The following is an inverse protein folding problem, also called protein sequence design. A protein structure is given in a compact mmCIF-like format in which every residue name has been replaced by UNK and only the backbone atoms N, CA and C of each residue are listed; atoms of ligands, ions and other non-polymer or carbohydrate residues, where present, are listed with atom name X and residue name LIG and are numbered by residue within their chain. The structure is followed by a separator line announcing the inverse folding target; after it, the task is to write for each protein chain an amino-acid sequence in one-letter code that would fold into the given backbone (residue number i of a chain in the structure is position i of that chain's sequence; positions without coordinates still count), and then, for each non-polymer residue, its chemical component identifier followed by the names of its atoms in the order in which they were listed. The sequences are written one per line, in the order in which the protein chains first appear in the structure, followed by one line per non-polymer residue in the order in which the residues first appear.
data_IF_370033168079
#
_entry.id   IF_370033168079
#
_cell.length_a   1.000
_cell.length_b   1.000
_cell.length_c   1.000
_cell.angle_alpha   90.00
_cell.angle_beta   90.00
_cell.angle_gamma   90.00
#
_symmetry.space_group_name_H-M   'P 1'
#
loop_
_entity.id
_entity.type
_entity.pdbx_description
1 polymer ?
#
# COMPACT_ATOMS: atom_id res chain seq x y z
N UNK A 1 -6.36 23.51 -40.41
CA UNK A 1 -5.68 23.50 -39.23
C UNK A 1 -6.68 23.25 -38.53
N UNK A 2 -6.96 22.19 -37.44
CA UNK A 2 -7.84 21.55 -36.56
C UNK A 2 -7.32 21.98 -35.44
N UNK A 3 -8.07 22.41 -34.48
CA UNK A 3 -7.88 23.50 -32.95
C UNK A 3 -7.33 22.04 -32.22
N UNK A 4 -6.18 22.27 -31.39
CA UNK A 4 -5.65 21.76 -30.38
C UNK A 4 -6.15 21.53 -29.20
N UNK A 5 -6.57 20.21 -29.20
CA UNK A 5 -7.26 19.59 -27.87
C UNK A 5 -6.24 19.69 -26.66
N UNK A 6 -5.90 20.57 -25.42
CA UNK A 6 -5.38 20.31 -24.55
C UNK A 6 -5.74 20.11 -23.80
N UNK A 7 -5.09 18.37 -23.40
CA UNK A 7 -4.87 17.69 -22.45
C UNK A 7 -4.68 18.00 -20.63
N UNK A 8 -5.96 18.31 -20.14
CA UNK A 8 -5.85 18.87 -18.88
C UNK A 8 -5.61 17.26 -18.31
N UNK A 9 -4.29 17.16 -17.74
CA UNK A 9 -3.77 16.38 -16.65
C UNK A 9 -4.16 16.86 -15.48
N UNK A 10 -5.12 16.70 -14.40
CA UNK A 10 -4.76 17.21 -13.36
C UNK A 10 -4.25 16.72 -12.32
N UNK A 11 -3.77 17.36 -11.28
CA UNK A 11 -2.69 16.64 -10.44
C UNK A 11 -3.54 15.45 -9.56
N UNK A 12 -2.86 14.00 -9.57
CA UNK A 12 -3.44 13.44 -8.92
C UNK A 12 -3.42 13.29 -6.87
N UNK A 13 -4.81 13.80 -7.08
CA UNK A 13 -5.03 13.75 -5.50
C UNK A 13 -5.17 12.42 -5.13
N UNK A 14 -4.00 12.55 -4.04
CA UNK A 14 -3.46 11.40 -2.86
C UNK A 14 -4.85 11.34 -2.13
N UNK A 15 -5.67 10.73 -2.36
CA UNK A 15 -7.25 10.52 -1.79
C UNK A 15 -6.64 10.16 -0.13
N UNK A 16 -6.96 11.00 0.89
CA UNK A 16 -7.10 10.91 2.53
C UNK A 16 -7.92 9.66 2.22
N UNK A 17 -7.77 8.63 3.18
CA UNK A 17 -9.11 7.53 3.72
C UNK A 17 -10.54 8.23 3.39
N UNK A 18 -11.51 8.06 1.94
CA UNK A 18 -12.78 7.99 2.69
C UNK A 18 -13.59 7.77 4.11
N UNK A 19 -14.55 8.05 4.77
CA UNK A 19 -14.66 7.51 5.60
C UNK A 19 -15.55 6.83 5.67
N UNK A 20 -15.36 5.34 5.36
CA UNK A 20 -16.25 4.12 5.33
C UNK A 20 -16.96 4.33 6.40
N UNK A 21 -18.68 5.20 6.11
CA UNK A 21 -19.75 4.60 6.58
C UNK A 21 -20.18 3.11 6.38
N UNK A 22 -20.18 2.48 7.92
CA UNK A 22 -20.29 1.10 7.64
C UNK A 22 -22.09 0.86 7.33
N UNK A 23 -22.09 0.13 6.32
CA UNK A 23 -23.09 -0.78 5.53
C UNK A 23 -22.72 -2.23 5.88
N UNK A 24 -23.78 -2.41 6.78
CA UNK A 24 -22.89 -3.90 7.29
C UNK A 24 -24.09 -5.49 7.08
N UNK A 25 -25.58 -5.41 6.39
CA UNK A 25 -25.86 -6.15 5.62
C UNK A 25 -24.87 -6.87 4.33
N UNK A 26 -24.13 -6.31 3.70
CA UNK A 26 -23.27 -6.93 2.42
C UNK A 26 -22.17 -7.49 2.84
N UNK A 27 -21.52 -7.31 3.98
CA UNK A 27 -20.26 -7.76 4.12
C UNK A 27 -20.41 -9.51 4.52
N UNK A 28 -21.24 -9.86 5.14
CA UNK A 28 -21.58 -11.60 5.85
C UNK A 28 -21.39 -12.09 4.91
N UNK A 29 -22.24 -11.81 4.20
CA UNK A 29 -22.92 -12.86 2.57
C UNK A 29 -21.69 -12.75 1.44
N UNK A 30 -20.85 -11.39 1.39
CA UNK A 30 -20.18 -11.40 0.70
C UNK A 30 -18.53 -12.20 1.17
N UNK A 31 -18.08 -12.53 2.34
CA UNK A 31 -17.39 -13.12 2.97
C UNK A 31 -17.81 -14.49 2.74
N UNK A 32 -18.79 -15.22 2.80
CA UNK A 32 -19.27 -16.66 2.72
C UNK A 32 -18.82 -16.76 1.03
N UNK A 33 -19.05 -15.89 0.32
CA UNK A 33 -18.77 -15.90 -1.44
C UNK A 33 -17.92 -16.29 -1.45
N UNK A 34 -16.42 -15.43 -0.70
CA UNK A 34 -15.11 -15.70 -1.02
C UNK A 34 -14.16 -17.07 -0.54
N UNK A 35 -15.59 -17.91 0.97
CA UNK A 35 -14.78 -19.02 1.10
C UNK A 35 -15.69 -19.91 0.44
N UNK A 36 -16.59 -19.89 -0.57
CA UNK A 36 -17.75 -20.73 -1.38
C UNK A 36 -17.03 -21.18 -2.48
N UNK A 37 -16.60 -22.70 -2.41
CA UNK A 37 -15.98 -23.41 -3.46
C UNK A 37 -16.79 -24.01 -4.92
N UNK A 38 -18.24 -23.34 -4.84
CA UNK A 38 -18.76 -23.42 -6.35
C UNK A 38 -18.84 -22.28 -6.74
N UNK A 39 -17.50 -21.54 -6.88
CA UNK A 39 -16.87 -20.76 -8.24
C UNK A 39 -16.06 -21.36 -9.01
N UNK A 40 -15.74 -22.70 -8.34
CA UNK A 40 -14.40 -23.90 -9.09
C UNK A 40 -15.37 -24.17 -9.68
N UNK A 41 -14.36 -25.06 -10.86
CA UNK A 41 -15.22 -26.03 -12.21
C UNK A 41 -15.57 -27.19 -11.36
N UNK A 42 -14.93 -27.72 -10.07
CA UNK A 42 -14.27 -28.57 -9.61
C UNK A 42 -15.40 -28.81 -8.50
N UNK A 43 -15.67 -27.65 -8.08
CA UNK A 43 -16.03 -27.49 -6.48
C UNK A 43 -15.25 -27.50 -5.18
N UNK A 44 -14.12 -27.45 -5.58
CA UNK A 44 -12.93 -27.65 -4.99
C UNK A 44 -12.25 -26.56 -4.08
N UNK A 45 -11.61 -25.23 -5.06
CA UNK A 45 -11.02 -24.29 -4.59
C UNK A 45 -12.25 -23.19 -4.40
N UNK A 46 -11.97 -22.06 -3.78
CA UNK A 46 -12.10 -21.04 -3.44
C UNK A 46 -11.44 -19.44 -3.63
N UNK A 47 -11.53 -18.62 -3.19
CA UNK A 47 -10.96 -16.95 -2.91
C UNK A 47 -9.90 -17.61 -1.83
N UNK A 48 -10.77 -17.63 -0.52
CA UNK A 48 -10.23 -18.42 0.67
C UNK A 48 -8.72 -19.68 0.39
N UNK A 49 -9.04 -20.29 -0.50
CA UNK A 49 -7.99 -21.31 -0.56
C UNK A 49 -6.67 -20.74 -0.88
N UNK A 50 -6.65 -20.07 -1.74
CA UNK A 50 -5.53 -18.67 -1.94
C UNK A 50 -5.18 -17.93 -0.75
N UNK A 51 -6.08 -17.55 -0.58
CA UNK A 51 -6.28 -16.08 0.40
C UNK A 51 -6.94 -16.35 1.77
N UNK A 52 -5.45 -17.49 2.73
CA UNK A 52 -6.67 -17.78 3.62
C UNK A 52 -6.12 -16.53 4.78
N UNK A 53 -7.46 -16.08 5.48
CA UNK A 53 -7.62 -15.10 6.64
C UNK A 53 -6.30 -15.68 7.50
N UNK A 54 -6.16 -16.83 7.63
CA UNK A 54 -5.25 -17.23 8.96
C UNK A 54 -3.38 -17.08 8.21
N UNK A 55 -3.55 -16.52 7.23
CA UNK A 55 -2.07 -16.40 6.90
C UNK A 55 -2.15 -15.31 5.71
N UNK A 56 -2.47 -14.20 6.30
CA UNK A 56 -2.93 -12.91 6.28
C UNK A 56 -3.55 -12.40 4.47
N UNK A 57 -4.48 -13.36 4.55
CA UNK A 57 -5.16 -13.46 2.74
C UNK A 57 -4.04 -13.80 1.84
N UNK A 58 -3.03 -14.58 2.39
CA UNK A 58 -1.90 -15.21 1.41
C UNK A 58 -2.16 -17.01 1.85
N UNK A 59 -1.71 -18.04 1.03
CA UNK A 59 -1.39 -19.34 1.32
C UNK A 59 -0.53 -19.54 1.96
N UNK A 60 1.09 -18.66 1.41
CA UNK A 60 2.28 -19.42 3.06
C UNK A 60 3.08 -20.73 1.75
N UNK A 61 2.70 -20.56 0.77
CA UNK A 61 3.43 -21.22 -0.17
C UNK A 61 4.32 -20.31 -1.72
N UNK A 62 5.56 -20.94 -1.59
CA UNK A 62 6.15 -19.94 -2.82
C UNK A 62 5.53 -20.00 -4.13
N UNK A 63 4.16 -20.73 -4.32
CA UNK A 63 3.48 -20.63 -5.59
C UNK A 63 2.35 -21.18 -5.65
N UNK A 64 1.19 -20.85 -4.83
CA UNK A 64 -0.53 -21.61 -5.38
C UNK A 64 -0.46 -22.48 -6.37
N UNK A 65 -1.59 -23.39 -5.70
CA UNK A 65 -2.09 -24.27 -7.25
C UNK A 65 -3.32 -24.01 -6.56
N UNK A 66 -3.85 -24.00 -7.87
CA UNK A 66 -5.66 -24.41 -7.96
C UNK A 66 -6.67 -25.81 -8.32
N UNK A 67 -7.21 -25.60 -9.25
CA UNK A 67 -7.84 -26.26 -9.30
C UNK A 67 -7.03 -28.40 -10.24
N UNK A 68 -5.73 -27.65 -10.93
CA UNK A 68 -5.48 -28.85 -12.05
C UNK A 68 -4.04 -28.96 -10.98
N UNK A 69 -4.29 -28.57 -9.80
CA UNK A 69 -2.93 -28.88 -8.80
C UNK A 69 -1.67 -28.30 -9.08
N UNK A 70 -1.51 -27.82 -10.43
CA UNK A 70 0.02 -27.19 -10.88
C UNK A 70 0.37 -26.28 -9.87
N UNK A 71 1.20 -25.11 -10.12
CA UNK A 71 2.32 -24.73 -9.93
C UNK A 71 1.75 -23.36 -10.25
N UNK A 72 0.98 -22.95 -10.25
CA UNK A 72 1.01 -21.30 -10.65
C UNK A 72 2.05 -20.36 -11.05
N UNK A 73 2.03 -19.23 -12.03
CA UNK A 73 3.35 -18.67 -12.02
C UNK A 73 3.99 -17.72 -11.29
N UNK A 74 2.96 -17.34 -10.22
CA UNK A 74 3.50 -15.95 -9.01
C UNK A 74 2.72 -16.75 -8.05
N UNK A 75 3.53 -15.78 -7.21
CA UNK A 75 3.44 -16.16 -5.60
C UNK A 75 1.84 -15.56 -5.47
N UNK A 76 0.78 -15.85 -4.77
CA UNK A 76 -0.29 -15.52 -3.90
C UNK A 76 -0.02 -13.69 -3.15
N UNK A 77 -0.49 -12.83 -3.91
CA UNK A 77 0.14 -11.74 -2.91
C UNK A 77 -0.83 -11.58 -2.08
N UNK A 78 -0.63 -11.24 -0.82
CA UNK A 78 -1.75 -10.57 0.08
C UNK A 78 -3.07 -9.69 -0.29
N UNK A 79 -3.96 -10.04 0.28
CA UNK A 79 -5.42 -9.19 0.18
C UNK A 79 -5.40 -7.62 1.27
N UNK A 80 -4.48 -7.52 1.57
CA UNK A 80 -4.42 -5.92 3.00
C UNK A 80 -4.09 -5.07 2.14
N UNK A 81 -5.00 -3.86 2.49
CA UNK A 81 -5.32 -2.66 1.47
C UNK A 81 -5.53 -2.64 0.31
N UNK A 82 -5.84 -3.62 -0.40
CA UNK A 82 -6.18 -3.89 -2.05
C UNK A 82 -7.34 -2.83 -2.58
N UNK A 83 -8.10 -2.56 -1.95
CA UNK A 83 -9.18 -1.43 -2.30
C UNK A 83 -8.46 -0.02 -2.37
N UNK A 84 -7.39 0.13 -1.81
CA UNK A 84 -6.60 1.64 -2.13
C UNK A 84 -6.08 1.47 -3.51
N UNK A 85 -5.77 0.24 -4.18
CA UNK A 85 -4.61 0.41 -5.09
C UNK A 85 -5.63 0.28 -6.40
N UNK A 86 -5.25 1.20 -7.68
CA UNK A 86 -5.45 1.75 -8.48
C UNK A 86 -5.44 0.98 -9.82
N UNK A 87 -4.38 -0.49 -9.28
CA UNK A 87 -3.87 -1.58 -9.96
C UNK A 87 -3.74 -2.32 -9.62
N UNK A 88 -4.50 -3.91 -9.83
CA UNK A 88 -4.35 -4.78 -8.98
C UNK A 88 -3.43 -5.99 -9.39
N UNK A 89 -3.40 -7.11 -8.95
CA UNK A 89 -1.68 -8.03 -9.01
C UNK A 89 -0.46 -7.51 -9.38
N UNK A 90 -0.01 -8.46 -9.14
CA UNK A 90 1.69 -8.27 -9.12
C UNK A 90 2.23 -6.98 -10.56
N UNK A 91 1.58 -7.35 -11.76
CA UNK A 91 1.42 -6.61 -13.04
C UNK A 91 0.72 -5.71 -13.36
N UNK A 92 -0.36 -5.68 -12.43
CA UNK A 92 -1.34 -4.62 -12.47
C UNK A 92 -2.15 -4.62 -13.67
N UNK A 93 -2.49 -5.65 -14.27
CA UNK A 93 -3.45 -6.01 -15.41
C UNK A 93 -4.67 -5.80 -15.22
N UNK A 94 -5.30 -5.55 -14.11
CA UNK A 94 -6.71 -5.51 -13.83
C UNK A 94 -6.94 -3.74 -13.06
N UNK A 95 -8.25 -2.82 -13.44
CA UNK A 95 -8.38 -1.89 -13.20
C UNK A 95 -9.23 -1.54 -11.94
N UNK A 96 -10.02 -2.44 -11.52
CA UNK A 96 -11.06 -2.57 -10.61
C UNK A 96 -10.95 -3.75 -9.63
N UNK A 97 -11.55 -4.07 -8.54
CA UNK A 97 -11.77 -5.44 -8.07
C UNK A 97 -12.44 -6.33 -8.66
N UNK A 98 -13.47 -5.57 -8.96
CA UNK A 98 -14.76 -6.29 -10.18
C UNK A 98 -14.04 -6.88 -11.08
N UNK A 99 -13.16 -6.42 -11.74
CA UNK A 99 -12.55 -6.91 -12.95
C UNK A 99 -11.51 -7.83 -12.65
N UNK A 100 -10.96 -7.84 -11.54
CA UNK A 100 -9.76 -8.60 -10.79
C UNK A 100 -10.28 -10.08 -10.46
N UNK A 101 -11.18 -9.92 -9.79
CA UNK A 101 -12.06 -10.97 -9.28
C UNK A 101 -12.49 -12.48 -10.74
N UNK A 102 -12.64 -11.54 -11.75
CA UNK A 102 -12.71 -12.57 -12.74
C UNK A 102 -11.59 -13.70 -13.23
N UNK A 103 -10.62 -12.85 -13.22
CA UNK A 103 -9.03 -13.77 -13.73
C UNK A 103 -8.65 -14.70 -12.72
N UNK A 104 -9.19 -14.79 -11.73
CA UNK A 104 -8.73 -16.24 -10.76
C UNK A 104 -9.71 -17.00 -10.78
N UNK A 105 -11.19 -16.94 -11.14
CA UNK A 105 -12.23 -17.35 -11.44
C UNK A 105 -11.91 -18.15 -13.21
N UNK A 106 -11.56 -17.57 -14.14
CA UNK A 106 -11.37 -17.80 -14.95
C UNK A 106 -10.50 -18.68 -15.52
N UNK A 107 -9.07 -18.41 -14.73
CA UNK A 107 -8.20 -19.02 -14.89
C UNK A 107 -8.33 -20.31 -14.93
N UNK A 108 -7.28 -21.34 -15.87
CA UNK A 108 -7.69 -22.81 -16.09
C UNK A 108 -6.97 -23.64 -14.43
N UNK A 109 -5.68 -22.96 -14.30
CA UNK A 109 -5.29 -23.78 -13.46
C UNK A 109 -5.44 -22.65 -11.91
N UNK A 110 -6.66 -22.41 -11.88
CA UNK A 110 -6.83 -21.28 -10.16
C UNK A 110 -8.26 -22.36 -10.05
N UNK A 111 -9.15 -21.24 -10.91
CA UNK A 111 -10.58 -21.73 -10.21
C UNK A 111 -11.20 -22.87 -11.55
N UNK A 112 -10.61 -22.25 -12.86
CA UNK A 112 -11.16 -23.05 -14.20
C UNK A 112 -12.60 -23.25 -14.49
N UNK A 113 -13.11 -22.09 -14.08
CA UNK A 113 -14.48 -21.80 -14.26
C UNK A 113 -15.16 -19.89 -14.93
N UNK A 114 -16.41 -19.94 -15.24
CA UNK A 114 -16.51 -18.35 -15.27
C UNK A 114 -17.90 -18.17 -14.34
N UNK A 115 -18.10 -16.88 -14.33
CA UNK A 115 -18.92 -16.29 -13.34
C UNK A 115 -19.76 -16.08 -13.99
N UNK A 116 -20.63 -16.78 -15.58
CA UNK A 116 -21.69 -17.41 -16.06
C UNK A 116 -22.24 -18.56 -15.49
N UNK A 117 -21.32 -19.56 -15.36
CA UNK A 117 -21.08 -21.15 -15.09
C UNK A 117 -21.89 -20.77 -13.37
N UNK A 118 -20.81 -20.01 -12.77
CA UNK A 118 -21.44 -19.50 -11.66
C UNK A 118 -23.51 -19.19 -10.74
N UNK A 119 -23.36 -18.14 -11.94
CA UNK A 119 -24.76 -17.81 -12.07
C UNK A 119 -25.49 -19.01 -11.82
N UNK A 120 -25.96 -19.84 -13.13
CA UNK A 120 -26.48 -21.10 -13.21
C UNK A 120 -26.30 -22.03 -12.17
N UNK A 121 -25.20 -22.32 -11.57
CA UNK A 121 -25.05 -23.09 -10.02
C UNK A 121 -25.74 -22.30 -9.11
N UNK A 122 -25.92 -20.96 -8.68
CA UNK A 122 -26.41 -20.09 -7.65
C UNK A 122 -27.60 -20.01 -7.77
N UNK A 123 -28.49 -20.23 -9.03
CA UNK A 123 -29.49 -20.05 -9.30
C UNK A 123 -30.62 -21.46 -9.12
N UNK A 124 -29.54 -22.43 -8.74
CA UNK A 124 -30.66 -23.71 -8.65
C UNK A 124 -30.66 -23.78 -7.02
N UNK A 125 -30.66 -23.16 -6.08
CA UNK A 125 -30.41 -23.05 -4.57
C UNK A 125 -30.91 -21.49 -4.22
N UNK A 126 -32.16 -21.86 -3.62
CA UNK A 126 -33.00 -20.70 -3.06
C UNK A 126 -32.13 -19.84 -1.64
N UNK A 127 -31.15 -20.61 -1.15
CA UNK A 127 -30.27 -20.02 -0.20
C UNK A 127 -29.48 -18.86 -0.81
N UNK A 128 -28.93 -18.32 -1.76
CA UNK A 128 -28.13 -17.70 -3.13
C UNK A 128 -29.60 -16.35 -3.34
N UNK A 129 -30.50 -17.47 -3.43
CA UNK A 129 -31.87 -15.79 -4.22
C UNK A 129 -31.48 -14.97 -2.88
N UNK A 130 -31.96 -15.87 -1.42
CA UNK A 130 -32.17 -14.87 -0.22
C UNK A 130 -30.78 -14.25 0.22
N UNK A 131 -29.83 -14.71 -0.45
CA UNK A 131 -28.83 -13.95 0.21
C UNK A 131 -28.15 -13.07 -0.74
N UNK A 132 -28.75 -12.81 -2.20
CA UNK A 132 -28.63 -11.55 -3.36
C UNK A 132 -29.60 -10.89 -2.64
N UNK A 133 -31.22 -11.16 -1.89
CA UNK A 133 -31.81 -10.31 -2.46
C UNK A 133 -31.61 -9.15 -0.70
N UNK A 134 -30.97 -9.74 -0.10
CA UNK A 134 -30.04 -8.83 0.95
C UNK A 134 -29.03 -7.97 0.68
N UNK A 135 -28.11 -8.58 -0.30
CA UNK A 135 -26.98 -8.15 -0.35
C UNK A 135 -27.05 -6.87 -1.22
N UNK A 136 -27.76 -6.89 -2.32
CA UNK A 136 -28.74 -6.05 -3.65
C UNK A 136 -29.83 -5.69 -3.48
N UNK A 137 -30.61 -5.01 -2.37
CA UNK A 137 -31.92 -4.83 -2.48
C UNK A 137 -32.76 -3.87 -3.39
N UNK A 138 -31.48 -3.27 -4.60
CA UNK A 138 -31.97 -2.47 -5.30
C UNK A 138 -31.80 -2.97 -6.66
N UNK A 139 -31.18 -4.39 -6.60
CA UNK A 139 -30.99 -4.90 -8.04
C UNK A 139 -30.75 -6.82 -7.39
N UNK A 140 -31.46 -7.74 -7.07
CA UNK A 140 -31.49 -8.48 -5.96
C UNK A 140 -31.01 -9.96 -7.41
N UNK A 141 -30.74 -9.55 -8.69
CA UNK A 141 -30.53 -10.97 -9.20
C UNK A 141 -29.29 -11.19 -8.91
N UNK A 142 -29.22 -12.67 -9.44
CA UNK A 142 -27.60 -13.21 -9.42
C UNK A 142 -27.64 -13.30 -10.56
N UNK A 143 -26.23 -12.34 -10.85
CA UNK A 143 -25.46 -11.84 -12.15
C UNK A 143 -23.91 -12.10 -12.20
N UNK A 144 -23.23 -12.42 -12.91
CA UNK A 144 -21.54 -12.12 -13.03
C UNK A 144 -21.61 -11.35 -12.50
N UNK A 145 -21.94 -9.61 -12.45
CA UNK A 145 -21.68 -8.31 -11.89
C UNK A 145 -21.78 -8.45 -10.67
N UNK A 146 -22.90 -9.10 -9.92
CA UNK A 146 -23.30 -9.01 -8.62
C UNK A 146 -22.32 -10.13 -8.01
N UNK A 147 -22.14 -10.83 -8.44
CA UNK A 147 -20.92 -12.14 -7.85
C UNK A 147 -19.74 -11.28 -7.56
N UNK A 148 -19.49 -10.64 -9.08
CA UNK A 148 -18.03 -9.94 -8.36
C UNK A 148 -17.87 -8.70 -7.64
N UNK A 149 -19.19 -7.43 -7.62
CA UNK A 149 -19.59 -6.67 -6.79
C UNK A 149 -19.68 -7.34 -5.44
N UNK A 150 -19.70 -8.50 -5.29
CA UNK A 150 -20.15 -8.78 -3.92
C UNK A 150 -18.73 -9.35 -3.34
N UNK A 151 -17.54 -10.06 -4.21
CA UNK A 151 -16.23 -10.35 -3.39
C UNK A 151 -15.33 -9.28 -3.22
N UNK A 152 -15.51 -7.98 -4.33
CA UNK A 152 -14.93 -6.50 -4.17
C UNK A 152 -15.38 -6.19 -2.85
N UNK A 153 -17.24 -6.09 -2.79
CA UNK A 153 -17.37 -5.15 -1.85
C UNK A 153 -16.65 -6.30 -0.61
N UNK A 154 -16.24 -7.72 -0.40
CA UNK A 154 -15.38 -8.43 0.70
C UNK A 154 -13.79 -7.81 0.86
N UNK A 155 -13.43 -7.67 -0.55
CA UNK A 155 -12.00 -7.46 -0.43
C UNK A 155 -11.74 -5.86 0.22
N UNK A 156 -12.78 -4.81 -0.27
CA UNK A 156 -12.51 -3.52 0.33
C UNK A 156 -12.58 -3.12 1.86
N UNK A 157 -13.10 -4.82 2.59
CA UNK A 157 -13.13 -4.71 3.97
C UNK A 157 -11.90 -4.94 4.75
N UNK A 158 -10.87 -5.49 3.83
CA UNK A 158 -9.61 -6.25 4.36
C UNK A 158 -8.70 -5.27 4.22
N UNK A 159 -8.79 -4.17 5.36
CA UNK A 159 -7.71 -2.88 5.88
C UNK A 159 -6.62 -3.63 7.02
N UNK A 160 -5.60 -3.40 6.68
CA UNK A 160 -4.60 -3.56 8.18
C UNK A 160 -5.26 -3.25 9.70
N UNK A 161 -4.88 -3.46 10.60
CA UNK A 161 -5.79 -2.98 11.27
C UNK A 161 -4.24 -1.83 12.13
N UNK A 162 -4.83 -1.06 13.29
CA UNK A 162 -3.62 -0.59 14.06
C UNK A 162 -2.46 -1.78 14.35
N UNK A 163 -1.16 -0.98 14.22
CA UNK A 163 0.07 -1.81 14.24
C UNK A 163 0.42 -1.13 15.37
N UNK A 164 1.60 -1.78 16.12
CA UNK A 164 2.81 -0.81 16.93
C UNK A 164 3.31 0.44 16.29
N UNK A 165 3.49 0.51 14.87
CA UNK A 165 3.97 1.65 14.48
C UNK A 165 2.81 2.69 14.34
N UNK A 166 1.87 2.07 14.40
CA UNK A 166 0.93 3.01 14.22
C UNK A 166 0.15 3.79 15.61
N UNK A 167 0.58 3.10 16.29
CA UNK A 167 -0.06 3.58 17.75
C UNK A 167 1.17 4.81 18.07
N UNK A 168 2.69 4.31 17.83
CA UNK A 168 3.76 5.37 17.94
C UNK A 168 3.11 6.13 17.34
N UNK A 169 2.68 6.30 15.73
CA UNK A 169 2.22 7.88 14.99
C UNK A 169 1.41 7.96 16.31
N UNK A 170 0.05 7.36 17.14
CA UNK A 170 -0.70 7.89 17.50
C UNK A 170 -0.64 8.62 19.17
N UNK A 171 1.03 8.66 19.38
CA UNK A 171 1.82 9.01 20.36
C UNK A 171 1.96 8.18 21.52
N UNK A 172 1.67 6.84 21.15
CA UNK A 172 2.37 6.31 22.18
C UNK A 172 4.48 6.42 21.74
N UNK A 173 4.88 6.64 22.79
CA UNK A 173 6.61 6.50 22.46
C UNK A 173 6.90 5.47 23.03
N UNK A 174 5.97 4.72 23.35
CA UNK A 174 6.34 3.13 24.13
C UNK A 174 5.87 2.16 23.26
N UNK A 175 5.31 2.43 22.12
CA UNK A 175 4.94 1.39 21.21
C UNK A 175 5.84 0.96 20.05
N UNK A 176 6.68 1.55 20.15
CA UNK A 176 8.44 1.08 19.50
C UNK A 176 9.33 0.97 20.05
N UNK A 177 9.79 -0.39 20.00
CA UNK A 177 11.29 -0.36 20.71
C UNK A 177 12.64 0.28 19.86
N UNK A 178 13.54 1.08 20.74
CA UNK A 178 14.72 1.01 20.02
C UNK A 178 15.24 0.87 18.68
N UNK A 179 15.60 -0.30 18.67
CA UNK A 179 15.69 -1.31 17.15
C UNK A 179 15.05 -0.88 16.19
N UNK A 180 13.63 -0.92 16.37
CA UNK A 180 12.46 -0.98 15.50
C UNK A 180 12.44 0.73 15.21
N UNK A 181 12.91 2.08 16.01
CA UNK A 181 13.06 3.02 15.59
C UNK A 181 14.32 3.26 14.88
N UNK A 182 15.63 2.82 15.37
CA UNK A 182 16.62 2.41 14.30
C UNK A 182 16.08 1.90 12.86
N UNK A 183 15.77 0.97 13.26
CA UNK A 183 15.29 0.34 11.69
C UNK A 183 14.57 1.53 10.85
N UNK A 184 13.53 2.18 11.65
CA UNK A 184 12.88 3.41 10.30
C UNK A 184 13.99 4.48 9.80
N UNK A 185 14.96 4.88 10.54
CA UNK A 185 15.73 5.74 10.43
C UNK A 185 16.91 4.93 9.53
N UNK A 186 16.62 3.77 8.94
CA UNK A 186 17.85 3.02 8.33
C UNK A 186 16.76 3.12 6.63
N UNK A 187 15.48 2.47 7.37
CA UNK A 187 14.36 2.36 5.98
C UNK A 187 14.40 3.56 5.00
N UNK A 188 14.32 4.77 5.98
CA UNK A 188 13.94 6.19 5.45
C UNK A 188 15.54 6.77 5.12
N UNK A 189 16.73 6.22 5.44
CA UNK A 189 17.97 7.28 5.32
C UNK A 189 18.75 6.02 4.58
N UNK A 190 19.66 5.27 4.82
CA UNK A 190 20.74 4.78 4.12
C UNK A 190 19.95 3.61 3.73
N UNK A 191 19.18 2.70 4.01
CA UNK A 191 18.30 2.21 3.02
C UNK A 191 17.33 2.34 1.79
N UNK A 192 16.66 3.88 1.78
CA UNK A 192 16.27 4.35 0.92
C UNK A 192 14.74 3.67 0.89
N UNK A 193 14.34 2.57 1.30
CA UNK A 193 13.17 1.43 1.27
C UNK A 193 11.77 2.60 1.08
N UNK A 194 12.18 3.75 1.59
CA UNK A 194 11.04 4.86 1.72
C UNK A 194 10.52 5.28 0.54
N UNK A 195 11.49 5.30 -0.60
CA UNK A 195 11.30 5.88 -1.93
C UNK A 195 9.99 4.89 -2.65
N UNK A 196 10.17 3.65 -2.24
CA UNK A 196 8.96 2.72 -3.08
C UNK A 196 7.96 2.94 -1.67
N UNK A 197 8.03 2.20 -0.83
CA UNK A 197 7.27 1.68 -0.04
C UNK A 197 6.83 3.47 1.06
N UNK A 198 5.69 3.91 0.21
CA UNK A 198 5.01 5.38 1.13
C UNK A 198 4.12 5.16 1.69
N UNK A 199 3.34 5.93 2.48
CA UNK A 199 2.25 6.16 2.87
C UNK A 199 1.66 5.21 3.92
N UNK A 200 0.36 5.46 4.13
CA UNK A 200 -0.22 4.58 5.12
C UNK A 200 -0.04 3.53 4.92
N UNK A 201 0.31 2.92 3.63
CA UNK A 201 -0.10 1.37 3.14
C UNK A 201 1.42 0.87 2.81
N UNK A 202 2.28 1.89 3.28
CA UNK A 202 3.78 1.60 2.84
C UNK A 202 3.81 0.68 1.31
N UNK A 203 3.92 1.63 0.68
CA UNK A 203 3.33 1.32 -0.86
C UNK A 203 3.20 2.32 -1.88
N UNK A 204 4.04 2.63 -2.76
CA UNK A 204 3.49 3.96 -3.90
C UNK A 204 2.54 3.48 -5.17
N UNK A 205 2.03 1.74 -5.41
CA UNK A 205 2.03 1.20 -5.85
C UNK A 205 2.38 1.39 -7.54
N UNK A 206 3.81 1.36 -7.83
CA UNK A 206 4.38 2.06 -9.34
C UNK A 206 4.99 0.50 -9.21
N UNK A 207 5.53 0.42 -10.65
CA UNK A 207 6.51 -0.59 -10.90
C UNK A 207 7.58 -0.97 -11.07
N UNK A 208 8.58 -1.65 -10.74
CA UNK A 208 9.92 -0.91 -10.52
C UNK A 208 10.32 -3.03 -10.89
N UNK A 209 11.35 -2.81 -11.81
CA UNK A 209 12.42 -4.49 -11.59
C UNK A 209 13.20 -3.79 -10.72
N UNK A 210 13.17 -4.75 -9.58
CA UNK A 210 13.93 -4.97 -8.41
C UNK A 210 15.30 -5.79 -8.95
N UNK A 211 15.64 -6.20 -10.08
CA UNK A 211 16.70 -7.21 -10.55
C UNK A 211 16.21 -8.42 -9.79
N UNK A 212 15.43 -9.21 -9.32
CA UNK A 212 15.19 -10.50 -9.19
C UNK A 212 15.13 -11.62 -10.83
N UNK A 213 15.77 -12.55 -10.18
CA UNK A 213 16.22 -13.45 -11.36
C UNK A 213 14.78 -14.35 -11.90
N UNK A 214 15.49 -14.56 -12.99
CA UNK A 214 13.42 -14.49 -13.91
C UNK A 214 13.44 -14.44 -14.99
N UNK A 215 12.74 -14.73 -15.79
CA UNK A 215 11.74 -14.46 -17.33
C UNK A 215 10.47 -13.97 -17.30
N UNK A 216 9.73 -13.85 -16.40
CA UNK A 216 8.53 -13.26 -16.38
C UNK A 216 8.90 -11.71 -16.58
N UNK A 217 8.17 -11.38 -17.48
CA UNK A 217 7.79 -9.95 -18.08
C UNK A 217 7.54 -8.99 -17.31
N UNK A 218 6.76 -9.73 -16.08
CA UNK A 218 5.74 -8.60 -15.26
C UNK A 218 4.82 -7.53 -16.04
N UNK A 219 5.10 -6.44 -15.56
CA UNK A 219 4.02 -5.11 -15.69
C UNK A 219 4.81 -5.21 -17.63
N UNK A 220 5.79 -5.29 -18.55
CA UNK A 220 6.10 -4.94 -20.09
C UNK A 220 4.75 -5.63 -21.01
N UNK A 221 4.74 -6.71 -20.54
CA UNK A 221 3.83 -7.79 -21.13
C UNK A 221 2.06 -7.07 -21.15
N UNK A 222 2.00 -6.59 -20.23
CA UNK A 222 0.52 -6.12 -19.98
C UNK A 222 0.32 -4.93 -20.48
N UNK A 223 1.45 -3.89 -21.18
CA UNK A 223 1.51 -2.42 -22.06
C UNK A 223 1.96 -2.39 -23.12
N UNK A 224 2.69 -4.10 -23.44
CA UNK A 224 3.51 -3.79 -24.75
C UNK A 224 4.71 -2.58 -24.78
N UNK A 225 5.33 -2.65 -23.53
CA UNK A 225 6.44 -2.23 -23.26
C UNK A 225 7.42 -2.57 -22.68
N UNK A 226 8.51 -3.23 -23.43
CA UNK A 226 9.44 -3.77 -23.07
C UNK A 226 10.77 -3.08 -22.05
N UNK A 227 10.68 -1.95 -22.24
CA UNK A 227 11.46 -0.52 -21.23
C UNK A 227 10.48 -1.30 -19.27
N UNK A 228 9.69 -1.76 -19.68
CA UNK A 228 9.05 -2.26 -18.25
C UNK A 228 8.78 -3.45 -18.37
N UNK A 229 9.75 -4.29 -19.00
CA UNK A 229 9.55 -5.56 -18.43
C UNK A 229 10.40 -5.69 -17.29
N UNK A 230 9.80 -7.44 -16.39
CA UNK A 230 10.74 -7.84 -15.25
C UNK A 230 9.74 -6.42 -13.99
N UNK A 231 9.39 -5.61 -14.35
CA UNK A 231 8.27 -4.70 -13.30
C UNK A 231 7.67 -5.35 -12.59
N UNK A 232 7.94 -5.39 -11.10
CA UNK A 232 5.96 -5.89 -10.56
C UNK A 232 5.87 -4.23 -9.24
N UNK A 233 4.52 -4.50 -9.59
CA UNK A 233 4.32 -3.47 -8.43
C UNK A 233 4.95 -3.56 -6.57
N UNK A 234 5.46 -2.62 -6.67
CA UNK A 234 5.69 -2.27 -5.18
C UNK A 234 4.86 -3.55 -3.97
N UNK A 235 4.56 -4.37 -3.36
CA UNK A 235 3.52 -4.28 -2.40
C UNK A 235 3.66 -3.67 -1.35
N UNK A 236 2.65 -3.79 -0.52
CA UNK A 236 2.27 -3.35 0.96
C UNK A 236 3.21 -4.08 2.04
N UNK A 237 3.73 -3.06 3.00
CA UNK A 237 4.61 -3.74 4.22
C UNK A 237 3.55 -3.76 5.49
N UNK A 238 2.61 -3.74 5.15
CA UNK A 238 1.29 -3.77 6.18
C UNK A 238 1.30 -5.27 6.02
N UNK A 239 1.23 -5.86 7.80
CA UNK A 239 1.22 -7.33 7.86
C UNK A 239 2.21 -8.06 7.39
N UNK A 240 3.17 -7.85 6.97
CA UNK A 240 4.41 -8.50 6.05
C UNK A 240 5.15 -9.54 6.77
N UNK A 241 4.74 -9.42 8.29
CA UNK A 241 5.56 -10.52 8.85
C UNK A 241 4.90 -11.86 9.10
N UNK A 242 3.40 -11.92 8.12
CA UNK A 242 2.91 -13.10 8.22
C UNK A 242 2.18 -13.34 7.07
N UNK A 243 2.99 -12.84 5.90
CA UNK A 243 3.06 -13.30 4.67
C UNK A 243 4.25 -13.81 3.68
N UNK A 244 5.01 -14.46 4.42
CA UNK A 244 5.79 -15.23 3.91
C UNK A 244 5.53 -16.15 2.83
N UNK A 245 5.95 -16.86 1.71
CA UNK A 245 7.40 -16.22 1.00
C UNK A 245 7.69 -14.98 0.81
N UNK A 246 8.41 -14.30 0.41
CA UNK A 246 8.02 -12.74 -0.35
C UNK A 246 8.48 -12.98 -1.69
N UNK A 247 8.24 -11.76 -2.48
CA UNK A 247 8.46 -11.78 -3.84
C UNK A 247 7.20 -12.47 -4.33
N UNK A 248 7.38 -11.71 -5.91
CA UNK A 248 6.52 -12.06 -7.04
C UNK A 248 5.89 -13.61 -7.61
N UNK A 249 7.26 -14.56 -7.19
CA UNK A 249 7.77 -15.78 -7.28
C UNK A 249 7.82 -16.83 -6.67
N UNK A 250 7.66 -15.73 -5.24
CA UNK A 250 7.63 -16.67 -3.88
C UNK A 250 9.13 -16.96 -3.41
N UNK A 251 10.34 -16.55 -4.20
CA UNK A 251 11.54 -16.71 -4.55
C UNK A 251 12.39 -17.09 -2.60
N UNK A 252 12.27 -15.77 -1.80
CA UNK A 252 12.78 -15.81 -0.90
C UNK A 252 12.24 -15.71 0.38
N UNK A 253 12.59 -16.68 1.64
CA UNK A 253 11.66 -17.28 2.59
C UNK A 253 11.56 -16.14 4.06
N UNK A 254 12.47 -15.36 3.80
CA UNK A 254 12.63 -14.47 5.28
C UNK A 254 12.87 -12.94 4.69
N UNK A 255 12.40 -12.19 5.34
CA UNK A 255 12.96 -10.55 5.54
C UNK A 255 14.17 -10.60 5.51
N UNK A 256 14.98 -11.19 6.18
CA UNK A 256 16.31 -11.15 5.96
C UNK A 256 16.94 -11.64 4.61
N UNK A 257 16.51 -12.50 3.56
CA UNK A 257 16.92 -13.07 2.35
C UNK A 257 16.21 -11.82 1.73
N UNK A 258 15.08 -10.96 2.15
CA UNK A 258 15.00 -9.96 1.11
C UNK A 258 15.88 -8.70 1.54
N UNK A 259 16.52 -8.12 2.39
CA UNK A 259 17.23 -7.38 2.63
C UNK A 259 18.77 -7.55 2.04
N UNK A 260 18.49 -9.04 1.87
CA UNK A 260 20.14 -9.32 1.31
C UNK A 260 20.11 -9.26 -0.39
N UNK A 261 18.96 -9.45 -0.97
CA UNK A 261 18.34 -9.05 -1.87
C UNK A 261 18.60 -7.35 -2.64
N UNK A 262 18.67 -7.03 -1.69
CA UNK A 262 19.26 -5.29 -2.16
C UNK A 262 19.85 -5.06 -1.66
N UNK A 263 21.07 -5.67 -0.81
CA UNK A 263 22.13 -5.51 -0.63
C UNK A 263 23.57 -5.67 -1.69
N UNK A 264 22.63 -7.40 -2.28
CA UNK A 264 23.71 -7.22 -4.19
C UNK A 264 22.79 -6.62 -4.78
N UNK A 265 22.12 -5.62 -4.94
CA UNK A 265 21.52 -4.80 -5.85
C UNK A 265 20.99 -5.71 -7.24
N UNK A 266 20.50 -7.21 -6.72
CA UNK A 266 20.30 -7.56 -7.73
C UNK A 266 20.43 -8.03 -9.61
N UNK A 267 19.63 -9.00 -9.86
CA UNK A 267 20.38 -9.15 -11.79
C UNK A 267 20.65 -7.52 -12.10
N UNK A 268 21.73 -7.38 -12.72
CA UNK A 268 21.92 -6.24 -13.50
C UNK A 268 21.23 -6.40 -14.91
N UNK A 269 19.84 -5.67 -15.37
CA UNK A 269 19.84 -5.80 -16.50
C UNK A 269 19.24 -4.11 -16.91
N UNK A 270 18.94 -3.82 -18.44
CA UNK A 270 18.75 -2.18 -18.40
C UNK A 270 17.00 -1.91 -18.06
N UNK A 271 16.44 -3.05 -17.45
CA UNK A 271 14.91 -2.62 -17.44
C UNK A 271 15.30 -2.42 -15.49
N UNK A 272 16.28 -2.59 -14.90
CA UNK A 272 16.53 -2.23 -13.40
C UNK A 272 16.54 -1.07 -12.96
N UNK A 273 15.55 -0.90 -12.22
CA UNK A 273 15.47 0.59 -11.38
C UNK A 273 17.19 0.76 -11.01
N UNK A 274 16.62 2.11 -11.29
CA UNK A 274 18.07 3.39 -11.14
C UNK A 274 17.71 3.87 -9.69
N UNK A 275 16.48 3.87 -9.30
CA UNK A 275 15.87 4.24 -8.07
C UNK A 275 16.11 3.15 -6.75
N UNK A 276 16.92 1.86 -6.82
CA UNK A 276 17.15 1.13 -5.73
C UNK A 276 18.57 1.55 -4.76
N UNK A 277 18.57 0.76 -4.21
CA UNK A 277 19.64 1.37 -3.40
C UNK A 277 21.13 0.91 -3.87
N UNK A 278 21.61 2.03 -4.21
CA UNK A 278 22.92 1.66 -4.32
C UNK A 278 24.05 1.30 -3.83
N UNK A 279 24.89 0.28 -3.56
CA UNK A 279 25.84 -0.37 -2.87
C UNK A 279 25.91 0.24 -1.51
N UNK A 280 24.19 -0.82 -0.98
CA UNK A 280 23.89 -1.25 -0.04
C UNK A 280 24.49 -1.92 0.73
N UNK A 281 25.16 -1.99 2.54
CA UNK A 281 25.94 -1.97 2.90
C UNK A 281 25.53 -1.89 4.38
N UNK A 282 25.02 -3.32 4.75
CA UNK A 282 24.37 -3.41 6.27
C UNK A 282 25.00 -4.47 7.49
N UNK A 283 25.56 -3.89 8.16
CA UNK A 283 25.82 -4.68 9.21
C UNK A 283 25.01 -6.14 9.68
N UNK A 284 25.25 -6.62 10.88
CA UNK A 284 24.35 -8.00 10.83
C UNK A 284 23.24 -6.92 12.30
N UNK A 285 23.39 -5.82 12.72
CA UNK A 285 23.07 -5.35 13.94
C UNK A 285 22.12 -4.16 12.87
N UNK A 286 22.45 -3.82 12.18
CA UNK A 286 21.52 -2.36 11.05
C UNK A 286 20.49 -3.27 10.23
N UNK A 287 20.99 -4.42 10.27
CA UNK A 287 19.83 -5.11 9.37
C UNK A 287 18.80 -5.66 10.35
N UNK A 288 19.38 -6.50 11.60
CA UNK A 288 18.23 -6.59 12.62
C UNK A 288 17.34 -5.53 13.33
N UNK A 289 18.09 -4.10 13.14
CA UNK A 289 17.26 -3.02 13.12
C UNK A 289 15.83 -2.96 12.06
N UNK A 290 16.59 -3.06 10.61
CA UNK A 290 15.10 -3.12 10.15
C UNK A 290 14.36 -3.87 10.05
N UNK A 291 14.69 -5.24 9.80
CA UNK A 291 13.59 -6.22 10.81
C UNK A 291 12.74 -6.28 11.64
N UNK A 292 13.21 -5.79 12.57
CA UNK A 292 12.44 -4.98 14.08
C UNK A 292 11.95 -3.77 13.46
N UNK A 293 11.72 -3.06 12.43
CA UNK A 293 10.56 -1.79 11.87
C UNK A 293 9.86 -2.37 10.93
N UNK A 294 9.96 -3.61 10.00
CA UNK A 294 9.35 -4.29 9.10
C UNK A 294 8.10 -5.03 10.14
N UNK A 295 8.67 -5.76 11.23
CA UNK A 295 7.61 -6.87 11.87
C UNK A 295 6.91 -6.00 12.83
N UNK A 296 7.19 -4.30 13.00
CA UNK A 296 6.15 -3.15 13.98
C UNK A 296 5.05 -2.83 12.38
N UNK A 297 5.22 -3.08 11.63
CA UNK A 297 4.08 -3.02 10.59
C UNK A 297 3.01 -4.07 10.42
N UNK A 298 2.95 -4.52 11.54
CA UNK A 298 2.36 -6.39 11.43
C UNK A 298 1.87 -6.77 12.83
N UNK A 299 0.52 -6.74 12.92
CA UNK A 299 0.17 -7.52 14.07
C UNK A 299 0.85 -8.20 15.05
N UNK A 300 0.76 -8.20 16.28
CA UNK A 300 1.56 -8.98 17.09
C UNK A 300 0.60 -10.89 17.01
N UNK A 301 -0.43 -10.80 16.77
CA UNK A 301 -1.20 -11.92 16.80
C UNK A 301 -1.75 -12.14 15.06
N UNK A 302 -2.00 -13.52 14.45
CA UNK A 302 -2.59 -13.19 13.10
C UNK A 302 -3.46 -12.29 13.16
N UNK A 303 -3.51 -11.38 11.76
CA UNK A 303 -4.40 -10.04 11.40
C UNK A 303 -5.46 -10.41 11.31
N UNK A 304 -6.72 -9.81 11.84
CA UNK A 304 -8.04 -9.47 11.76
C UNK A 304 -8.53 -7.98 11.12
N UNK A 305 -8.94 -7.92 9.84
CA UNK A 305 -9.66 -7.01 9.28
C UNK A 305 -10.29 -5.79 10.41
N UNK A 306 -9.27 -4.97 10.09
CA UNK A 306 -9.73 -3.36 11.07
C UNK A 306 -11.20 -3.24 11.28
N UNK A 307 -12.08 -3.78 12.43
CA UNK A 307 -13.39 -2.83 12.72
C UNK A 307 -13.64 -1.33 12.67
N UNK A 308 -12.35 -0.72 13.12
CA UNK A 308 -12.19 0.28 13.07
C UNK A 308 -12.23 1.63 12.11
N UNK A 309 -12.41 2.69 12.48
CA UNK A 309 -11.82 3.92 11.15
C UNK A 309 -10.63 3.86 12.09
N UNK A 310 -9.46 4.06 11.24
CA UNK A 310 -8.36 4.46 11.38
C UNK A 310 -8.06 5.86 11.80
N UNK A 311 -7.22 5.70 12.73
CA UNK A 311 -7.01 6.96 13.32
C UNK A 311 -6.24 8.14 12.51
N UNK A 312 -7.31 9.08 12.06
CA UNK A 312 -7.23 10.13 10.76
C UNK A 312 -8.20 10.54 10.59
N UNK A 313 -9.80 10.53 11.73
CA UNK A 313 -10.60 11.63 11.20
C UNK A 313 -10.55 12.53 12.72
N UNK A 314 -10.26 13.65 12.36
CA UNK A 314 -10.51 14.73 13.12
C UNK A 314 -9.88 15.25 14.51
N UNK A 315 -8.65 15.85 13.93
CA UNK A 315 -8.00 16.91 14.61
C UNK A 315 -8.14 18.23 14.22
N UNK A 316 -8.76 18.84 15.19
CA UNK A 316 -9.84 20.12 14.70
C UNK A 316 -8.27 20.98 13.82
N UNK A 317 -8.69 22.05 12.81
CA UNK A 317 -7.19 22.57 12.22
C UNK A 317 -7.43 23.79 13.76
N UNK A 318 -5.43 23.88 14.32
CA UNK A 318 -5.21 24.86 15.00
C UNK A 318 -5.45 26.22 14.29
N UNK A 319 -5.96 27.17 15.13
CA UNK A 319 -5.96 28.67 14.98
C UNK A 319 -5.19 29.32 13.97
N UNK A 320 -5.53 30.19 13.40
CA UNK A 320 -4.21 30.66 12.01
C UNK A 320 -3.20 31.49 13.04
N UNK A 321 -1.76 30.91 12.36
CA UNK A 321 -0.57 31.76 13.18
C UNK A 321 -0.57 33.24 12.41
N UNK A 322 0.73 33.88 13.09
CA UNK A 322 1.17 35.08 12.29
C UNK A 322 1.59 35.05 11.06
N UNK A 323 1.79 36.31 10.21
CA UNK A 323 2.03 35.93 9.21
C UNK A 323 3.51 36.12 8.58
N UNK A 324 4.47 36.29 9.44
CA UNK A 324 5.86 36.47 9.26
C UNK A 324 6.88 35.82 9.77
N UNK A 325 6.65 34.24 10.03
CA UNK A 325 7.76 33.05 10.58
C UNK A 325 8.18 32.55 10.13
N UNK A 326 10.09 32.79 10.03
CA UNK A 326 10.78 31.51 9.26
C UNK A 326 11.16 30.37 10.01
N UNK A 327 10.38 30.24 10.72
CA UNK A 327 11.02 29.40 11.93
C UNK A 327 9.80 28.58 12.42
N UNK A 328 9.46 27.21 11.90
CA UNK A 328 7.86 26.95 12.54
C UNK A 328 8.24 25.93 13.66
N UNK A 329 7.89 25.07 14.34
CA UNK A 329 8.17 24.17 15.13
C UNK A 329 7.05 22.62 14.97
N UNK A 330 7.53 21.83 14.52
CA UNK A 330 6.84 20.62 14.75
C UNK A 330 6.73 20.25 16.40
N UNK A 331 5.34 20.26 16.95
CA UNK A 331 5.20 19.60 18.00
C UNK A 331 3.99 19.21 17.81
N UNK A 332 3.59 18.10 18.80
CA UNK A 332 2.11 17.97 19.20
C UNK A 332 1.72 16.99 18.36
N UNK A 333 2.56 16.57 17.26
CA UNK A 333 2.09 15.90 15.76
C UNK A 333 1.07 17.31 14.98
N UNK A 334 1.44 18.38 14.99
CA UNK A 334 1.63 19.62 14.18
C UNK A 334 2.63 20.62 13.62
N UNK A 335 2.12 21.12 12.39
CA UNK A 335 3.62 21.75 12.25
C UNK A 335 2.88 23.50 12.90
N UNK A 336 3.26 24.13 13.52
CA UNK A 336 3.18 25.48 14.32
C UNK A 336 4.30 26.58 13.69
N UNK A 337 3.65 27.76 13.03
CA UNK A 337 2.84 27.36 12.13
C UNK A 337 2.01 26.51 11.19
N UNK A 338 1.29 26.20 10.67
CA UNK A 338 0.70 25.26 9.76
C UNK A 338 0.38 26.28 8.67
N UNK A 339 0.74 26.99 8.37
CA UNK A 339 0.85 27.71 7.17
C UNK A 339 1.72 28.59 7.22
N UNK A 340 2.62 29.13 6.32
CA UNK A 340 3.69 30.43 6.53
C UNK A 340 3.63 30.81 4.80
N UNK A 341 3.72 32.21 4.88
CA UNK A 341 4.46 32.72 3.85
C UNK A 341 5.97 33.25 3.64
N UNK A 342 6.51 32.55 2.42
CA UNK A 342 8.14 33.25 2.27
C UNK A 342 8.43 34.46 1.31
N UNK A 343 9.21 35.75 1.71
CA UNK A 343 9.76 35.65 0.30
C UNK A 343 10.45 35.63 -0.92
N UNK A 344 10.74 35.33 -1.81
CA UNK A 344 11.51 35.03 -2.70
C UNK A 344 12.81 35.23 -2.33
N UNK A 345 13.66 33.51 -2.50
CA UNK A 345 14.65 33.51 -1.74
C UNK A 345 15.28 32.93 -0.09
N UNK A 346 13.51 33.54 0.44
CA UNK A 346 13.68 33.60 2.36
C UNK A 346 13.93 31.66 2.03
N UNK A 347 14.63 31.43 3.06
CA UNK A 347 14.59 30.10 4.14
C UNK A 347 13.53 29.63 5.08
N UNK A 348 12.97 28.80 5.01
CA UNK A 348 12.39 28.12 6.12
C UNK A 348 12.99 27.32 6.63
N UNK A 349 12.67 27.33 8.00
CA UNK A 349 13.48 26.50 9.22
C UNK A 349 12.46 25.71 9.95
N UNK A 350 12.82 24.55 10.10
CA UNK A 350 11.71 23.72 10.83
C UNK A 350 12.11 22.88 12.25
N UNK A 351 12.21 23.27 13.58
CA UNK A 351 12.31 23.18 14.28
C UNK A 351 11.80 21.87 15.02
N UNK A 352 12.25 20.59 15.09
CA UNK A 352 11.59 19.44 16.06
C UNK A 352 11.40 19.83 17.05
N UNK A 353 10.67 20.06 17.96
CA UNK A 353 10.61 20.78 19.72
C UNK A 353 9.67 19.67 20.45
N UNK A 354 9.65 18.40 19.73
CA UNK A 354 8.69 17.66 20.28
C UNK A 354 9.83 16.26 20.76
N UNK A 355 9.20 15.40 21.58
CA UNK A 355 9.97 13.83 22.25
C UNK A 355 10.52 13.40 20.93
N UNK A 356 9.63 13.24 19.84
CA UNK A 356 9.70 12.02 18.89
C UNK A 356 10.34 12.70 17.62
N UNK A 357 10.80 11.90 17.04
CA UNK A 357 11.23 12.00 15.64
C UNK A 357 10.54 12.34 14.87
N UNK A 358 10.61 13.40 13.72
CA UNK A 358 9.83 13.94 12.67
C UNK A 358 10.28 13.88 11.21
N UNK A 359 9.90 14.34 10.65
CA UNK A 359 10.33 14.42 8.86
C UNK A 359 9.61 15.49 8.47
N UNK A 360 10.18 16.89 7.41
CA UNK A 360 9.56 17.16 6.68
C UNK A 360 9.67 17.09 5.05
N UNK A 361 8.88 16.70 4.10
CA UNK A 361 8.48 15.95 2.88
C UNK A 361 7.49 16.58 2.69
N UNK A 362 8.12 17.39 0.94
CA UNK A 362 7.97 18.26 0.06
C UNK A 362 7.02 16.78 -1.58
N UNK A 363 6.25 17.01 -2.07
CA UNK A 363 6.00 16.35 -3.55
C UNK A 363 5.26 17.18 -4.21
N UNK A 364 6.48 18.08 -4.57
CA UNK A 364 6.07 19.28 -5.53
C UNK A 364 6.56 18.93 -7.07
N UNK A 365 6.28 18.69 -8.46
CA UNK A 365 6.75 18.67 -9.52
C UNK A 365 8.25 19.21 -9.68
N UNK A 366 7.61 20.56 -9.28
CA UNK A 366 8.69 21.79 -9.24
C UNK A 366 9.78 21.53 -8.12
N UNK A 367 9.33 20.93 -7.08
CA UNK A 367 10.45 21.03 -6.20
C UNK A 367 10.00 19.53 -4.84
N UNK A 368 11.04 18.59 -4.99
CA UNK A 368 10.84 17.60 -4.13
C UNK A 368 12.22 17.57 -3.59
N UNK A 369 11.33 17.07 -1.63
CA UNK A 369 12.49 17.27 -0.74
C UNK A 369 11.78 16.45 0.36
N UNK A 370 13.11 16.00 0.96
CA UNK A 370 12.88 15.32 2.10
C UNK A 370 14.22 16.07 3.31
N UNK A 371 13.78 15.73 4.00
CA UNK A 371 14.60 16.40 5.20
C UNK A 371 15.49 14.80 6.11
N UNK A 372 14.84 13.71 5.69
CA UNK A 372 15.21 12.70 6.52
C UNK A 372 14.28 12.83 7.96
N UNK A 373 15.01 11.24 8.88
CA UNK A 373 15.10 11.66 10.16
C UNK A 373 14.74 13.23 10.82
N UNK A 374 14.33 14.15 11.97
CA UNK A 374 14.68 14.36 12.47
C UNK A 374 14.07 14.51 13.85
N UNK A 375 15.36 14.56 14.58
CA UNK A 375 15.64 14.13 16.00
C UNK A 375 15.16 15.28 16.52
N UNK A 376 14.44 14.84 17.97
CA UNK A 376 14.16 16.43 19.01
C UNK A 376 15.10 17.27 19.01
N UNK A 377 15.25 18.07 19.06
CA UNK A 377 16.09 19.67 19.32
C UNK A 377 16.39 19.46 17.98
N UNK A 378 16.31 18.77 17.01
CA UNK A 378 16.90 19.28 15.41
C UNK A 378 16.41 20.06 14.65
N UNK A 379 17.08 21.12 14.02
CA UNK A 379 16.47 21.67 12.84
C UNK A 379 16.45 21.56 11.36
N UNK A 380 15.79 21.94 10.70
CA UNK A 380 15.79 21.27 9.47
C UNK A 380 15.89 23.34 8.34
N UNK A 381 16.92 23.28 7.35
CA UNK A 381 16.06 24.43 6.70
C UNK A 381 16.26 24.12 5.18
N UNK A 382 15.06 24.74 5.17
CA UNK A 382 14.57 25.00 3.53
C UNK A 382 14.54 25.75 2.56
N UNK A 383 15.11 25.61 1.71
CA UNK A 383 14.84 26.72 0.24
C UNK A 383 14.27 26.05 -0.46
N UNK A 384 13.18 27.30 -1.26
CA UNK A 384 12.36 26.86 -2.13
C UNK A 384 13.32 27.35 -3.41
N UNK A 385 13.16 26.45 -4.76
CA UNK A 385 14.16 27.21 -5.77
C UNK A 385 12.65 28.13 -7.08
N UNK A 386 11.17 27.96 -6.42
CA UNK A 386 10.53 28.61 -7.20
C UNK A 386 9.54 29.46 -6.88
N UNK A 387 9.13 30.05 -7.12
CA UNK A 387 7.47 31.32 -6.12
C UNK A 387 6.08 29.56 -6.37
N UNK A 388 5.45 30.04 -5.56
CA UNK A 388 4.49 29.79 -5.38
C UNK A 388 4.25 28.36 -4.60
N UNK A 389 2.61 28.10 -3.93
CA UNK A 389 2.48 27.55 -3.14
C UNK A 389 2.76 25.86 -2.97
N UNK A 390 3.36 25.57 -1.56
CA UNK A 390 3.89 24.15 -1.62
C UNK A 390 3.17 23.53 -0.48
N UNK A 391 2.71 22.17 -0.04
CA UNK A 391 2.40 21.24 0.63
C UNK A 391 3.69 20.32 1.33
N UNK A 392 3.80 20.67 2.61
CA UNK A 392 5.00 19.93 3.16
C UNK A 392 4.01 19.12 4.35
N UNK A 393 4.34 18.28 4.53
CA UNK A 393 4.22 17.08 5.69
C UNK A 393 5.02 16.53 6.08
N UNK A 394 5.14 15.88 7.50
CA UNK A 394 5.40 14.42 8.36
C UNK A 394 5.19 13.23 7.60
N UNK A 395 6.49 12.83 6.56
CA UNK A 395 6.59 11.43 6.26
C UNK A 395 6.46 9.95 7.25
N UNK A 396 6.79 10.48 8.39
CA UNK A 396 6.58 10.12 9.26
C UNK A 396 4.89 10.01 10.18
N UNK A 397 4.18 11.06 10.42
CA UNK A 397 3.31 11.56 10.55
C UNK A 397 2.56 12.66 9.86
N UNK A 398 1.77 11.46 8.56
CA UNK A 398 1.27 12.41 7.21
C UNK A 398 -0.24 12.97 7.82
N UNK A 399 -0.96 13.30 9.02
CA UNK A 399 -1.37 14.23 9.51
C UNK A 399 -1.43 15.31 9.11
N UNK A 400 0.28 15.60 9.89
CA UNK A 400 0.74 16.64 9.91
C UNK A 400 1.27 17.45 8.77
N UNK A 401 0.39 18.62 8.24
CA UNK A 401 0.56 19.19 7.02
C UNK A 401 0.73 20.77 7.57
N UNK A 402 1.71 20.87 6.42
CA UNK A 402 2.16 22.84 6.18
C UNK A 402 1.91 22.96 4.87
N UNK A 403 1.13 24.43 4.69
CA UNK A 403 1.28 24.73 3.65
C UNK A 403 1.93 25.95 3.49
N UNK A 404 3.13 26.61 2.78
CA UNK A 404 4.34 27.39 2.19
C UNK A 404 3.54 27.76 1.61
N UNK A 405 3.59 29.44 1.41
CA UNK A 405 3.79 30.19 0.37
C UNK A 405 4.85 30.96 -0.46
N UNK A 406 5.25 30.80 -1.39
CA UNK A 406 6.85 31.77 -1.62
C UNK A 406 6.25 33.09 -2.62
N UNK A 407 6.23 34.09 -2.36
CA UNK A 407 6.15 34.91 -3.45
C UNK A 407 7.05 36.14 -3.17
#
# INVERSE_FOLDING_TARGET
MPPSRQSSSGPLSFRTRPTTRRRQPRSRWAKRLFQDKELSSTGTVACASCHDPKLSFSDGEPRGKGVTGQRLVRHTPSLWNVAFSPLLFWDGRAASLEEQVRFPVEHPDEMGDTLDNAVHRFARHASYERDFAVAFPADPKITARNIARALAAYERTLVSPPTRFDQWIAGDGNALTQSAINGLKLFAGKGRCIGCHTGFAFTDRNFYDIGLPGADPGRGKEIDLPVADHAFKTPTLRELAWTAPYMHDGSLATLDEVIRHYEKGGVRRPTRSKDLPQNLRLSELERGYLIAFLESLSSDTPPQPSTEPWVGSGQPAPPPPPEDTTVISQANKLFAPNHVRLRAGETLTVLNDDTRTHNVRIFDPRFDFNSGAQEPKETVTIRFPVDGTFEAFCGIHPSMRLQVDVQ
#
